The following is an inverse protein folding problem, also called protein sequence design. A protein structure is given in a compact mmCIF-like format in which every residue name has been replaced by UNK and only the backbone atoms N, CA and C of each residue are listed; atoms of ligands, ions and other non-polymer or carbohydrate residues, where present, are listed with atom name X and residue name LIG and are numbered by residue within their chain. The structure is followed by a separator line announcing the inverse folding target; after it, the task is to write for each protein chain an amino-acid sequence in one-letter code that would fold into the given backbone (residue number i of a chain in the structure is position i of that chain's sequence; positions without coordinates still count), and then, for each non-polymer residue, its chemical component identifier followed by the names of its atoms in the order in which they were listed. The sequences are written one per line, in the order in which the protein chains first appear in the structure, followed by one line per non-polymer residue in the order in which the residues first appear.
data_IF_949411571034
#
_entry.id   IF_949411571034
#
_cell.length_a   1.000
_cell.length_b   1.000
_cell.length_c   1.000
_cell.angle_alpha   90.00
_cell.angle_beta   90.00
_cell.angle_gamma   90.00
#
_symmetry.space_group_name_H-M   'P 1'
#
loop_
_entity.id
_entity.type
_entity.pdbx_description
1 polymer ?
#
# COMPACT_ATOMS: atom_id res chain seq x y z
N UNK A 1 -20.32 7.49 -25.92
CA UNK A 1 -18.81 6.98 -25.62
C UNK A 1 -18.87 6.48 -24.40
N UNK A 2 -18.60 5.42 -23.91
CA UNK A 2 -19.13 4.69 -22.89
C UNK A 2 -17.44 4.42 -22.05
N UNK A 3 -17.31 4.73 -21.50
CA UNK A 3 -16.05 4.78 -20.33
C UNK A 3 -16.33 3.41 -19.52
N UNK A 4 -15.29 2.82 -20.13
CA UNK A 4 -14.80 1.10 -19.60
C UNK A 4 -14.75 1.47 -17.83
N UNK A 5 -15.25 0.86 -16.95
CA UNK A 5 -14.93 1.01 -15.05
C UNK A 5 -13.58 1.00 -15.86
N UNK A 6 -12.79 1.81 -14.59
CA UNK A 6 -11.36 2.13 -14.46
C UNK A 6 -11.47 0.70 -13.35
N UNK A 7 -10.20 0.06 -13.97
CA UNK A 7 -10.59 -1.05 -12.86
C UNK A 7 -9.30 -0.80 -11.91
N UNK A 8 -9.33 0.08 -10.89
CA UNK A 8 -8.06 -0.10 -9.64
C UNK A 8 -7.86 -1.32 -8.97
N UNK A 9 -6.85 -1.92 -9.35
CA UNK A 9 -5.93 -3.27 -8.86
C UNK A 9 -5.24 -3.00 -7.66
N UNK A 10 -6.34 -3.48 -6.36
CA UNK A 10 -5.28 -3.16 -5.19
C UNK A 10 -4.80 -4.97 -5.06
N UNK A 11 -3.28 -4.82 -4.53
CA UNK A 11 -3.08 -6.38 -4.09
C UNK A 11 -2.43 -5.97 -2.29
N UNK A 12 -2.80 -6.31 -1.46
CA UNK A 12 -1.78 -6.02 0.09
C UNK A 12 -1.55 -7.72 0.11
N UNK A 13 -0.39 -7.80 0.73
CA UNK A 13 0.13 -9.18 1.30
C UNK A 13 0.65 -8.40 2.81
N UNK A 14 0.45 -8.93 3.56
CA UNK A 14 1.35 -8.88 4.63
C UNK A 14 2.57 -9.90 5.56
N UNK A 15 3.18 -10.02 5.31
CA UNK A 15 3.98 -10.51 6.19
C UNK A 15 4.91 -10.15 7.50
N UNK A 16 4.75 -11.47 7.94
CA UNK A 16 5.06 -11.25 9.76
C UNK A 16 6.50 -11.99 9.64
N UNK A 17 7.88 -11.57 10.15
CA UNK A 17 9.18 -12.29 10.31
C UNK A 17 9.05 -12.34 11.56
N UNK A 18 9.33 -13.84 12.04
CA UNK A 18 9.03 -14.56 13.47
C UNK A 18 9.89 -14.52 14.25
N UNK A 19 10.88 -13.14 14.00
CA UNK A 19 11.58 -12.91 14.91
C UNK A 19 11.62 -11.47 15.31
N UNK A 20 11.23 -10.70 13.88
CA UNK A 20 11.02 -9.07 14.38
C UNK A 20 9.72 -8.93 14.88
N UNK A 21 9.39 -7.74 15.41
CA UNK A 21 8.67 -6.95 16.39
C UNK A 21 7.74 -6.38 14.63
N UNK A 22 8.21 -6.66 13.69
CA UNK A 22 8.11 -5.85 12.42
C UNK A 22 6.98 -6.48 11.43
N UNK A 23 6.11 -5.87 10.52
CA UNK A 23 5.04 -6.61 9.81
C UNK A 23 5.33 -5.78 8.24
N UNK A 24 5.71 -6.74 7.07
CA UNK A 24 5.59 -6.12 6.18
C UNK A 24 4.64 -5.89 5.76
N UNK A 25 4.01 -4.49 4.97
CA UNK A 25 3.01 -4.33 4.15
C UNK A 25 3.28 -3.95 2.62
N UNK A 26 3.05 -4.78 1.96
CA UNK A 26 3.31 -4.28 -0.04
C UNK A 26 1.59 -4.02 -0.13
N UNK A 27 1.83 -2.51 -0.61
CA UNK A 27 0.74 -2.05 -1.83
C UNK A 27 0.81 -2.27 -2.78
N UNK A 28 0.41 -2.79 -4.31
CA UNK A 28 0.29 -2.59 -5.82
C UNK A 28 -0.95 -1.73 -6.00
N UNK A 29 -0.50 -0.59 -6.14
CA UNK A 29 -1.89 0.15 -6.84
C UNK A 29 -1.06 0.07 -8.35
N UNK A 30 -2.14 -0.52 -9.38
CA UNK A 30 -2.69 0.40 -10.96
C UNK A 30 -3.48 0.84 -11.42
N UNK A 31 -3.25 1.75 -11.66
CA UNK A 31 -4.03 2.64 -12.71
C UNK A 31 -4.09 2.45 -13.84
N UNK A 32 -4.73 1.94 -14.76
CA UNK A 32 -4.79 1.69 -16.18
C UNK A 32 -5.05 3.09 -17.06
N UNK A 33 -5.76 4.12 -16.32
CA UNK A 33 -6.04 5.22 -17.00
C UNK A 33 -4.76 6.03 -17.44
N UNK A 34 -3.57 5.83 -16.20
CA UNK A 34 -2.27 6.56 -15.94
C UNK A 34 -0.85 5.93 -16.59
N UNK A 35 -1.35 4.54 -17.26
CA UNK A 35 -0.28 3.10 -17.51
C UNK A 35 0.21 3.06 -16.24
N UNK A 36 -0.12 4.00 -14.99
CA UNK A 36 0.88 3.73 -14.21
C UNK A 36 0.73 2.88 -12.69
N UNK A 37 1.76 1.91 -12.77
CA UNK A 37 1.93 0.74 -11.66
C UNK A 37 2.64 1.68 -10.28
N UNK A 38 2.05 1.73 -9.35
CA UNK A 38 3.39 2.25 -7.76
C UNK A 38 3.11 1.12 -6.96
N UNK A 39 4.39 1.02 -6.38
CA UNK A 39 4.50 -0.04 -5.48
C UNK A 39 4.51 0.70 -4.05
N UNK A 40 4.20 -0.17 -2.91
CA UNK A 40 4.63 0.84 -1.33
C UNK A 40 4.73 -0.61 -0.52
N UNK A 41 6.25 -0.21 0.11
CA UNK A 41 6.69 -1.14 1.04
C UNK A 41 6.74 -0.15 2.22
N UNK A 42 5.74 -0.76 3.64
CA UNK A 42 6.28 -0.47 4.50
C UNK A 42 6.22 -1.45 5.81
N UNK A 43 7.39 -0.78 6.54
CA UNK A 43 7.66 -1.91 7.41
C UNK A 43 7.07 -0.77 9.18
N UNK A 44 6.14 -1.49 9.48
CA UNK A 44 5.32 -1.56 10.91
C UNK A 44 5.75 -2.30 11.79
N UNK A 45 6.24 -1.16 12.85
CA UNK A 45 6.65 -1.91 14.02
C UNK A 45 5.41 -2.53 15.43
N UNK A 46 5.48 -3.75 16.04
CA UNK A 46 4.22 -3.86 16.59
C UNK A 46 3.61 -3.54 17.29
N UNK A 47 4.31 -2.65 17.86
CA UNK A 47 3.90 -1.23 18.67
C UNK A 47 3.66 0.14 18.39
N UNK A 48 4.04 -0.17 16.97
CA UNK A 48 3.19 1.56 16.13
C UNK A 48 1.86 1.35 15.99
N UNK A 49 0.84 2.27 16.37
CA UNK A 49 -0.23 2.44 16.59
C UNK A 49 -0.68 2.34 14.65
N UNK A 50 -1.97 2.09 14.61
CA UNK A 50 -2.46 1.35 13.50
C UNK A 50 -2.53 2.90 12.50
N UNK A 51 -2.99 4.23 13.07
CA UNK A 51 -3.30 5.26 12.98
C UNK A 51 -1.88 6.13 11.96
N UNK A 52 -0.63 6.01 13.26
CA UNK A 52 0.71 6.30 12.31
C UNK A 52 1.11 5.76 11.20
N UNK A 53 1.11 4.69 10.93
CA UNK A 53 0.99 3.88 9.92
C UNK A 53 0.50 4.50 8.85
N UNK A 54 -0.87 4.29 8.80
CA UNK A 54 -2.03 5.15 7.75
C UNK A 54 -1.49 6.96 7.29
N UNK A 55 -1.18 7.77 8.46
CA UNK A 55 -0.50 9.04 8.23
C UNK A 55 0.35 8.44 7.09
N UNK A 56 1.31 8.13 7.16
CA UNK A 56 3.26 7.84 6.45
C UNK A 56 2.29 7.27 5.35
N UNK A 57 1.19 6.37 5.38
CA UNK A 57 0.42 5.74 3.65
C UNK A 57 0.21 6.69 2.91
N UNK A 58 -1.05 7.86 3.71
CA UNK A 58 -1.14 8.78 2.91
C UNK A 58 0.02 9.71 2.21
N UNK A 59 0.98 10.42 3.12
CA UNK A 59 2.12 11.13 3.04
C UNK A 59 2.86 11.00 1.63
N UNK A 60 3.25 9.46 1.55
CA UNK A 60 3.66 8.93 0.60
C UNK A 60 3.29 8.86 -1.16
N UNK A 61 1.81 9.11 -0.71
CA UNK A 61 0.91 8.68 -1.97
C UNK A 61 0.56 10.28 -2.50
N UNK A 62 0.94 11.24 -1.38
CA UNK A 62 0.58 12.63 -1.96
C UNK A 62 2.00 12.99 -2.60
N UNK A 63 3.09 12.27 -2.40
CA UNK A 63 4.31 12.56 -3.25
C UNK A 63 4.61 11.84 -4.64
#
# INVERSE_FOLDING_TARGET
MSTAPTQVVRKVSIRREPKSETFEVHFRLHLDVLELTREFNFNRKLAEPVGTLLSRLITNMEK
#
